data_IF_545559882589
#
_entry.id   IF_545559882589
#
_cell.length_a   1.000
_cell.length_b   1.000
_cell.length_c   1.000
_cell.angle_alpha   90.00
_cell.angle_beta   90.00
_cell.angle_gamma   90.00
#
_symmetry.space_group_name_H-M   'P 1'
#
loop_
_entity.id
_entity.type
_entity.pdbx_description
1 polymer ?
#
# COMPACT_ATOMS: atom_id res chain seq x y z
N UNK A 1 23.31 1.40 10.12
CA UNK A 1 22.32 0.91 9.68
C UNK A 1 21.55 -0.19 10.04
N UNK A 2 20.45 -0.52 10.50
CA UNK A 2 20.15 -1.57 11.05
C UNK A 2 20.87 -2.53 10.41
N UNK A 3 20.72 -4.36 10.88
CA UNK A 3 20.35 -5.20 10.16
C UNK A 3 19.00 -5.63 9.39
N UNK A 4 19.06 -5.88 8.34
CA UNK A 4 17.88 -5.95 7.10
C UNK A 4 17.58 -7.76 8.00
N UNK A 5 16.17 -7.36 9.05
CA UNK A 5 16.33 -9.31 8.91
C UNK A 5 15.08 -9.46 7.85
N UNK A 6 15.20 -10.77 7.23
CA UNK A 6 14.50 -10.89 6.62
C UNK A 6 13.19 -11.44 7.27
N UNK A 7 11.72 -11.48 6.88
CA UNK A 7 10.99 -11.43 6.66
C UNK A 7 10.02 -12.57 6.17
N UNK A 8 9.05 -13.63 7.09
CA UNK A 8 8.85 -14.66 6.35
C UNK A 8 7.87 -14.07 5.12
N UNK A 9 7.84 -15.06 3.79
CA UNK A 9 7.18 -14.86 2.43
C UNK A 9 5.72 -15.04 2.57
N UNK A 10 5.17 -14.58 1.91
CA UNK A 10 4.05 -15.37 2.16
C UNK A 10 3.68 -16.09 0.47
N UNK A 11 3.38 -17.39 0.02
CA UNK A 11 3.77 -17.98 -0.93
C UNK A 11 2.56 -17.75 -1.69
N UNK A 12 2.41 -18.10 -2.79
CA UNK A 12 0.92 -18.24 -3.79
C UNK A 12 0.14 -19.54 -2.98
N UNK A 13 0.46 -20.71 -2.74
CA UNK A 13 -0.09 -21.57 -2.36
C UNK A 13 -0.64 -21.11 -0.39
N UNK A 14 -0.01 -20.66 -0.23
CA UNK A 14 -0.31 -19.80 1.30
C UNK A 14 -1.46 -19.11 1.19
N UNK A 15 -1.27 -18.02 -0.17
CA UNK A 15 -2.14 -17.04 -0.38
C UNK A 15 -3.30 -17.74 -0.91
N UNK A 16 -3.58 -18.90 -1.57
CA UNK A 16 -4.36 -19.64 -1.99
C UNK A 16 -5.14 -20.04 -0.79
N UNK A 17 -4.84 -20.66 0.24
CA UNK A 17 -5.15 -21.70 1.24
C UNK A 17 -5.81 -20.94 2.51
N UNK A 18 -5.50 -19.17 2.12
CA UNK A 18 -5.99 -18.67 3.34
C UNK A 18 -7.28 -17.36 2.91
N UNK A 19 -7.64 -17.91 1.56
CA UNK A 19 -8.90 -17.00 1.25
C UNK A 19 -9.85 -16.42 1.92
N UNK A 20 -10.60 -15.49 1.78
CA UNK A 20 -11.67 -14.97 3.44
C UNK A 20 -10.92 -14.51 4.33
N UNK A 21 -9.41 -14.60 4.47
CA UNK A 21 -8.82 -14.30 5.29
C UNK A 21 -8.41 -12.30 5.32
N UNK A 22 -8.10 -11.48 6.15
CA UNK A 22 -7.58 -10.73 6.14
C UNK A 22 -6.09 -10.19 5.90
N UNK A 23 -5.94 -9.09 5.11
CA UNK A 23 -4.53 -8.73 4.63
C UNK A 23 -4.74 -7.00 4.41
N UNK A 24 -3.12 -6.76 5.54
CA UNK A 24 -3.35 -5.34 6.20
C UNK A 24 -2.26 -4.81 4.73
N UNK A 25 -2.72 -3.71 3.77
CA UNK A 25 -1.68 -3.41 2.42
C UNK A 25 -1.76 -1.94 2.75
N UNK A 26 -0.71 -1.40 2.05
CA UNK A 26 0.03 -0.27 1.83
C UNK A 26 0.81 -0.20 0.71
N UNK A 27 0.57 1.01 0.04
CA UNK A 27 1.32 1.71 -1.56
C UNK A 27 1.87 2.32 -1.50
N UNK A 28 3.40 2.29 -2.17
CA UNK A 28 4.56 3.03 -2.25
C UNK A 28 4.75 3.49 -3.76
N UNK A 29 5.04 4.71 -3.82
CA UNK A 29 5.75 5.49 -5.09
C UNK A 29 6.60 6.16 -4.85
N UNK A 30 7.79 5.27 -5.43
CA UNK A 30 9.27 6.88 -5.48
C UNK A 30 9.19 6.62 -6.94
N UNK A 31 10.03 7.69 -7.68
CA UNK A 31 10.11 8.04 -8.49
C UNK A 31 10.33 6.90 -10.04
N UNK A 32 11.31 5.64 -9.49
CA UNK A 32 11.00 4.35 -10.68
C UNK A 32 10.49 3.41 -10.39
N UNK A 33 9.73 3.17 -9.08
CA UNK A 33 9.60 2.25 -8.07
C UNK A 33 8.27 2.22 -7.54
N UNK A 34 7.14 1.29 -7.95
CA UNK A 34 5.91 1.27 -7.27
C UNK A 34 5.65 0.05 -6.94
N UNK A 35 4.99 -0.35 -6.15
CA UNK A 35 4.84 -1.54 -5.32
C UNK A 35 3.75 -1.27 -4.06
N UNK A 36 2.65 -2.80 -4.05
CA UNK A 36 1.93 -2.47 -2.97
C UNK A 36 2.65 -3.83 -1.82
N UNK A 37 2.18 -3.47 -0.69
CA UNK A 37 3.15 -4.36 0.21
C UNK A 37 1.80 -4.81 0.99
N UNK A 38 2.08 -6.71 1.17
CA UNK A 38 0.84 -6.88 1.49
C UNK A 38 1.45 -7.51 3.46
N UNK A 39 0.42 -7.29 4.02
CA UNK A 39 0.85 -8.63 5.44
C UNK A 39 -0.13 -9.42 5.71
N UNK A 40 -0.32 -10.76 5.42
CA UNK A 40 -1.38 -11.40 6.04
C UNK A 40 -1.46 -11.56 7.95
N UNK A 41 -2.75 -10.88 7.79
CA UNK A 41 -3.19 -11.17 9.67
C UNK A 41 -2.96 -12.40 10.11
N UNK A 42 -3.21 -13.16 9.58
CA UNK A 42 -3.12 -14.73 10.33
C UNK A 42 -2.07 -15.66 10.42
N UNK A 43 -0.87 -15.24 9.23
CA UNK A 43 -0.19 -15.85 9.18
C UNK A 43 1.56 -14.97 9.32
N UNK A 44 1.07 -14.08 9.96
CA UNK A 44 1.88 -13.00 9.54
C UNK A 44 3.28 -12.60 9.00
N UNK A 45 3.00 -13.30 7.16
CA UNK A 45 3.57 -13.32 6.71
C UNK A 45 3.66 -12.44 5.46
N UNK A 46 4.38 -11.48 4.59
CA UNK A 46 4.25 -11.06 3.90
C UNK A 46 4.74 -11.36 2.09
N UNK A 47 4.04 -10.19 1.25
CA UNK A 47 4.53 -10.22 0.24
C UNK A 47 4.23 -8.49 -0.70
N UNK A 48 4.58 -9.00 -2.13
CA UNK A 48 4.85 -7.45 -2.45
C UNK A 48 3.85 -7.95 -4.39
N UNK A 49 3.70 -6.95 -4.48
CA UNK A 49 3.28 -6.88 -6.16
C UNK A 49 3.81 -5.80 -6.62
N UNK A 50 5.07 -5.93 -7.17
CA UNK A 50 6.37 -4.79 -7.73
C UNK A 50 5.61 -4.45 -9.49
N UNK A 51 5.47 -3.51 -9.40
CA UNK A 51 5.14 -2.76 -11.11
C UNK A 51 6.41 -3.00 -12.16
N UNK A 52 6.30 -3.87 -13.15
CA UNK A 52 4.86 -4.29 -13.70
C UNK A 52 4.03 -5.43 -13.11
N UNK A 53 3.33 -5.50 -12.26
CA UNK A 53 2.72 -6.89 -11.71
C UNK A 53 1.62 -7.17 -12.80
N UNK A 54 0.98 -8.78 -12.68
CA UNK A 54 -0.27 -8.87 -12.80
C UNK A 54 -1.53 -8.23 -12.27
N UNK A 55 -2.39 -7.16 -12.82
CA UNK A 55 -3.71 -7.02 -12.68
C UNK A 55 -4.77 -7.88 -11.79
N UNK A 56 -4.84 -8.58 -12.70
CA UNK A 56 -5.54 -10.56 -12.44
C UNK A 56 -5.02 -10.81 -11.37
N UNK A 57 -3.99 -10.75 -11.10
CA UNK A 57 -3.76 -11.45 -9.12
C UNK A 57 -3.97 -10.05 -8.41
N UNK A 58 -3.93 -8.99 -8.53
CA UNK A 58 -4.23 -8.15 -7.66
C UNK A 58 -5.40 -7.81 -7.39
N UNK A 59 -6.74 -8.27 -8.59
CA UNK A 59 -8.39 -8.01 -8.74
C UNK A 59 -8.54 -9.32 -7.94
N UNK A 60 -7.96 -10.27 -7.80
CA UNK A 60 -8.29 -11.54 -7.56
C UNK A 60 -7.75 -11.51 -5.56
N UNK A 61 -6.65 -10.79 -5.20
CA UNK A 61 -6.44 -10.57 -3.77
C UNK A 61 -7.42 -9.92 -3.69
N UNK A 62 -8.06 -8.76 -4.35
CA UNK A 62 -8.74 -7.80 -3.67
C UNK A 62 -10.43 -8.33 -3.95
N UNK A 63 -11.10 -9.36 -4.07
CA UNK A 63 -12.03 -9.84 -4.08
C UNK A 63 -11.85 -10.96 -3.21
N UNK A 64 -10.82 -11.89 -2.99
CA UNK A 64 -10.50 -12.84 -1.83
C UNK A 64 -10.59 -12.71 -0.67
N UNK A 65 -10.55 -11.49 -0.26
CA UNK A 65 -9.41 -10.44 0.87
C UNK A 65 -9.91 -9.87 1.52
N UNK A 66 -10.53 -9.88 2.64
CA UNK A 66 -10.51 -8.42 3.51
C UNK A 66 -9.61 -7.63 4.06
N UNK A 67 -9.14 -6.38 2.80
CA UNK A 67 -8.10 -5.48 2.49
C UNK A 67 -8.25 -4.42 3.74
N UNK A 68 -7.22 -4.01 4.59
CA UNK A 68 -7.24 -2.94 5.42
C UNK A 68 -6.17 -2.45 4.72
N UNK A 69 -6.57 -1.07 5.16
CA UNK A 69 -5.57 -0.18 5.33
C UNK A 69 -5.02 1.06 6.20
N UNK A 70 -4.69 2.02 6.57
CA UNK A 70 -4.89 3.71 7.25
C UNK A 70 -5.00 4.75 6.37
N UNK A 71 -5.85 5.34 6.68
CA UNK A 71 -6.13 6.53 5.45
C UNK A 71 -6.25 6.24 4.00
N UNK A 72 -6.38 4.74 3.71
CA UNK A 72 -6.21 4.59 2.41
C UNK A 72 -7.42 4.96 1.25
N UNK A 73 -8.39 5.14 1.90
CA UNK A 73 -9.30 5.97 0.54
C UNK A 73 -8.90 7.16 0.65
N UNK A 74 -8.01 7.75 1.24
CA UNK A 74 -7.54 9.37 0.51
C UNK A 74 -6.48 8.88 -0.28
N UNK A 75 -5.45 8.23 -0.08
CA UNK A 75 -4.23 7.86 -0.86
C UNK A 75 -4.40 6.28 -1.41
N UNK A 76 -4.23 5.59 -0.90
CA UNK A 76 -3.69 3.74 -1.63
C UNK A 76 -5.10 3.53 -2.43
N UNK A 77 -6.29 3.75 -2.20
CA UNK A 77 -7.17 3.30 -2.93
C UNK A 77 -7.05 3.74 -4.57
N UNK A 78 -7.19 5.34 -4.54
CA UNK A 78 -7.11 5.69 -5.57
C UNK A 78 -5.56 4.90 -6.48
N UNK A 79 -4.85 5.28 -6.29
CA UNK A 79 -3.20 5.16 -6.65
C UNK A 79 -3.48 3.19 -7.11
N UNK A 80 -4.25 2.33 -6.13
CA UNK A 80 -4.08 1.07 -6.53
C UNK A 80 -5.46 1.05 -7.52
N UNK A 81 -6.43 1.54 -7.57
CA UNK A 81 -7.59 1.88 -8.89
C UNK A 81 -6.87 2.52 -9.95
N UNK A 82 -6.47 3.21 -10.22
CA UNK A 82 -5.41 3.62 -11.45
C UNK A 82 -4.44 2.18 -11.70
N UNK A 83 -4.19 1.91 -11.32
CA UNK A 83 -3.17 1.05 -11.33
C UNK A 83 -3.39 -0.13 -12.31
N UNK A 84 -4.85 -0.78 -11.82
CA UNK A 84 -5.72 -1.20 -13.09
C UNK A 84 -5.90 -0.93 -14.42
N UNK A 85 -5.70 0.54 -14.35
CA UNK A 85 -5.73 0.81 -16.15
C UNK A 85 -3.88 1.59 -16.60
N UNK A 86 -3.23 1.45 -15.78
CA UNK A 86 -1.67 1.63 -16.33
C UNK A 86 -1.10 1.35 -14.88
N UNK A 87 0.11 0.92 -15.00
CA UNK A 87 1.28 0.93 -13.95
C UNK A 87 2.37 1.90 -14.17
N UNK A 88 2.00 3.33 -15.47
CA UNK A 88 3.04 3.94 -15.53
C UNK A 88 3.29 4.64 -14.55
N UNK A 89 4.54 4.51 -13.91
CA UNK A 89 5.23 5.13 -12.49
C UNK A 89 4.80 7.06 -12.95
N UNK A 90 4.96 7.93 -13.81
CA UNK A 90 5.30 8.84 -13.98
C UNK A 90 3.38 9.56 -13.53
N UNK A 91 2.88 8.60 -14.29
CA UNK A 91 1.21 8.78 -13.93
C UNK A 91 0.44 8.67 -12.83
N UNK A 92 0.95 7.54 -12.12
CA UNK A 92 0.74 7.11 -10.58
C UNK A 92 1.30 8.05 -9.92
N UNK A 93 2.37 8.97 -10.13
CA UNK A 93 3.26 9.79 -9.61
C UNK A 93 1.79 11.14 -9.44
N UNK A 94 1.84 11.64 -10.56
CA UNK A 94 0.85 13.01 -11.11
C UNK A 94 -0.50 12.85 -10.21
N UNK A 95 -1.23 11.58 -10.28
CA UNK A 95 -2.28 11.36 -9.36
C UNK A 95 -2.07 11.07 -7.68
N UNK A 96 -0.82 11.05 -7.11
CA UNK A 96 -0.25 10.69 -5.79
C UNK A 96 0.11 12.25 -5.32
N UNK A 97 0.61 12.87 -6.17
CA UNK A 97 0.99 14.65 -6.11
C UNK A 97 -0.21 14.80 -5.94
N UNK A 98 -1.19 15.33 -6.94
CA UNK A 98 -2.74 15.75 -6.54
C UNK A 98 -3.41 15.44 -5.37
N UNK A 99 -3.19 14.13 -5.17
CA UNK A 99 -4.31 13.51 -3.75
C UNK A 99 -3.08 14.16 -2.85
N UNK A 100 -1.99 14.46 -2.54
CA UNK A 100 -0.87 14.87 -1.33
C UNK A 100 -0.80 15.98 -1.22
N UNK A 101 -0.63 16.66 -2.05
CA UNK A 101 -0.42 18.37 -2.39
C UNK A 101 -1.04 19.06 -2.90
N UNK A 102 -2.30 19.09 -3.47
CA UNK A 102 -3.02 19.80 -4.24
C UNK A 102 -4.16 19.62 -3.27
N UNK A 103 -4.34 18.33 -2.42
CA UNK A 103 -5.75 17.92 -1.75
C UNK A 103 -7.17 17.57 -2.32
N UNK A 104 -6.43 16.85 -4.13
CA UNK A 104 -7.86 16.86 -4.57
C UNK A 104 -8.25 15.54 -4.02
N UNK A 105 -9.72 15.82 -4.03
CA UNK A 105 -10.36 14.37 -3.59
C UNK A 105 -10.66 13.12 -4.52
N UNK A 106 -10.63 12.19 -4.23
CA UNK A 106 -10.75 10.89 -4.92
C UNK A 106 -11.55 10.47 -6.12
N UNK A 107 -12.73 11.13 -5.70
CA UNK A 107 -13.95 11.97 -7.15
C UNK A 107 -13.65 12.52 -8.20
N UNK A 108 -13.09 13.44 -7.56
CA UNK A 108 -12.20 14.68 -8.48
C UNK A 108 -10.88 13.92 -9.38
N UNK A 109 -10.06 13.26 -8.68
CA UNK A 109 -9.01 12.13 -9.11
C UNK A 109 -9.48 11.16 -10.52
N UNK A 110 -10.89 10.54 -9.71
CA UNK A 110 -11.32 9.72 -10.34
C UNK A 110 -11.19 10.43 -12.30
N UNK A 111 -12.11 11.77 -11.99
CA UNK A 111 -12.68 12.00 -13.26
C UNK A 111 -11.60 12.72 -14.12
N UNK A 112 -10.58 13.00 -13.38
CA UNK A 112 -9.11 13.86 -14.17
C UNK A 112 -8.17 12.36 -14.63
N UNK A 113 -8.03 11.49 -13.92
CA UNK A 113 -7.25 10.31 -14.29
C UNK A 113 -8.17 8.98 -15.09
N UNK A 114 -9.43 9.35 -15.07
CA UNK A 114 -10.20 8.36 -15.86
C UNK A 114 -10.11 7.12 -15.09
N UNK A 115 -9.79 7.01 -14.20
CA UNK A 115 -9.84 5.42 -13.51
C UNK A 115 -11.01 4.86 -13.03
N UNK A 116 -11.69 3.52 -12.93
CA UNK A 116 -12.79 2.95 -11.72
C UNK A 116 -12.43 2.95 -10.61
N UNK A 117 -13.47 3.11 -9.69
CA UNK A 117 -13.59 2.39 -8.65
C UNK A 117 -14.33 1.16 -8.33
N UNK A 118 -13.74 0.58 -7.42
CA UNK A 118 -13.67 -1.17 -7.62
C UNK A 118 -14.43 -1.27 -6.01
N UNK A 119 -16.21 -2.00 -6.29
CA UNK A 119 -16.44 -2.21 -4.92
C UNK A 119 -15.74 -3.52 -4.87
N UNK A 120 -14.82 -3.25 -3.47
CA UNK A 120 -14.07 -4.74 -2.73
C UNK A 120 -13.90 -4.29 -1.63
N UNK A 121 -13.78 -5.75 -0.91
CA UNK A 121 -14.04 -5.91 0.54
C UNK A 121 -13.11 -4.82 1.56
N UNK A 122 -12.63 -3.47 1.50
CA UNK A 122 -11.83 -2.70 1.70
C UNK A 122 -12.30 -1.80 3.04
N UNK A 123 -11.66 -1.75 4.15
CA UNK A 123 -11.81 -1.29 5.34
C UNK A 123 -10.47 -0.49 5.21
N UNK A 124 -11.02 1.07 5.98
CA UNK A 124 -10.14 2.13 6.42
C UNK A 124 -10.32 2.23 7.76
N UNK A 125 -9.29 2.03 8.19
CA UNK A 125 -9.02 2.38 10.05
C UNK A 125 -9.40 3.67 10.06
N UNK A 126 -8.89 4.90 9.72
CA UNK A 126 -9.25 6.18 9.98
C UNK A 126 -10.56 6.46 9.89
N UNK A 127 -11.22 5.86 9.43
CA UNK A 127 -12.94 5.66 9.60
C UNK A 127 -13.39 5.39 10.58
N UNK A 128 -12.88 4.19 11.66
CA UNK A 128 -13.62 3.83 12.75
C UNK A 128 -12.31 4.23 13.84
N UNK A 129 -11.29 4.82 13.71
CA UNK A 129 -10.84 5.37 14.69
C UNK A 129 -11.38 6.72 15.34
N UNK A 130 -11.68 6.42 16.81
CA UNK A 130 -12.25 7.40 17.71
C UNK A 130 -11.46 8.79 17.65
N UNK A 131 -10.71 9.32 16.97
CA UNK A 131 -9.88 10.31 16.96
C UNK A 131 -9.19 10.35 16.06
N UNK A 132 -8.82 11.81 15.29
CA UNK A 132 -8.62 12.33 13.96
C UNK A 132 -7.25 11.90 14.42
N UNK A 133 -6.04 11.50 13.45
CA UNK A 133 -4.53 12.12 13.32
C UNK A 133 -4.20 11.15 12.84
N UNK A 134 -2.91 11.02 12.93
CA UNK A 134 -1.71 10.17 11.79
C UNK A 134 -1.58 8.69 12.02
N UNK A 135 -1.15 7.94 11.65
CA UNK A 135 -0.83 6.80 11.86
C UNK A 135 -0.06 6.36 13.04
N UNK A 136 1.25 7.13 12.78
CA UNK A 136 2.27 7.65 13.80
C UNK A 136 1.54 7.88 14.85
N UNK A 137 0.30 9.14 14.97
CA UNK A 137 -0.30 9.26 16.26
C UNK A 137 -0.62 8.12 16.88
N UNK A 138 -1.40 7.55 15.99
CA UNK A 138 -2.12 6.37 16.85
C UNK A 138 -1.47 4.91 17.41
N UNK A 139 -0.13 5.04 16.73
CA UNK A 139 1.02 4.00 17.05
C UNK A 139 1.88 4.98 18.52
N UNK A 140 2.07 5.59 18.29
CA UNK A 140 2.52 6.20 19.69
C UNK A 140 1.42 6.51 20.88
N UNK A 141 0.31 6.38 20.66
CA UNK A 141 -0.46 6.64 21.92
C UNK A 141 -0.43 4.53 22.03
N UNK A 142 -0.82 4.10 21.16
CA UNK A 142 -0.80 2.23 21.48
C UNK A 142 0.36 1.81 22.08
N UNK A 143 1.54 2.61 22.50
CA UNK A 143 2.75 2.62 22.56
C UNK A 143 3.51 0.66 21.73
N UNK A 144 3.91 1.55 20.25
CA UNK A 144 4.16 0.72 19.22
C UNK A 144 5.56 0.38 19.75
N UNK A 145 6.11 -0.44 20.07
CA UNK A 145 7.36 -0.07 20.34
C UNK A 145 8.32 0.02 19.28
N UNK A 146 8.20 1.26 18.33
CA UNK A 146 8.69 1.46 16.31
C UNK A 146 7.88 2.61 16.01
N UNK A 147 8.49 3.45 16.00
CA UNK A 147 7.82 4.57 15.38
C UNK A 147 8.98 4.90 13.48
N UNK A 148 8.12 4.37 12.64
CA UNK A 148 9.32 4.63 11.54
C UNK A 148 8.70 5.52 9.99
N UNK A 149 9.86 6.00 9.69
CA UNK A 149 9.75 6.99 8.46
C UNK A 149 10.25 5.71 7.61
N UNK A 150 9.75 6.79 6.03
CA UNK A 150 10.20 6.07 5.32
C UNK A 150 11.75 5.82 5.04
N UNK A 151 12.83 5.58 4.17
CA UNK A 151 14.15 5.47 4.12
C UNK A 151 14.97 6.39 3.49
N UNK A 152 13.73 6.57 2.72
CA UNK A 152 14.18 7.22 1.18
C UNK A 152 12.64 8.54 0.93
N UNK A 153 13.36 9.15 0.33
CA UNK A 153 12.21 10.46 0.06
C UNK A 153 11.79 10.09 -1.33
N UNK A 154 10.23 10.56 -1.52
CA UNK A 154 9.66 9.70 -2.82
C UNK A 154 9.68 9.82 -3.85
N UNK A 155 10.73 11.10 -4.13
CA UNK A 155 11.35 11.61 -5.19
C UNK A 155 12.61 11.61 -5.98
N UNK A 156 12.95 10.34 -5.35
CA UNK A 156 14.39 9.84 -5.76
C UNK A 156 13.66 8.39 -6.74
N UNK A 157 15.18 8.44 -7.41
CA UNK A 157 15.23 6.85 -8.20
C UNK A 157 15.87 6.31 -7.02
N UNK A 158 15.30 4.66 -7.20
CA UNK A 158 16.09 4.01 -6.21
C UNK A 158 16.26 2.70 -6.35
N UNK A 159 17.88 2.74 -6.61
CA UNK A 159 18.52 1.27 -6.25
C UNK A 159 18.33 0.32 -6.56
N UNK A 160 18.60 -0.75 -6.97
CA UNK A 160 17.97 -2.54 -6.37
C UNK A 160 18.21 -2.59 -5.15
N UNK A 161 19.23 -2.29 -4.68
CA UNK A 161 19.54 -2.36 -2.73
C UNK A 161 18.55 -1.58 -2.15
N UNK A 162 18.63 -0.36 -2.75
CA UNK A 162 17.19 0.71 -1.89
C UNK A 162 15.52 0.30 -2.25
N UNK A 163 15.70 -0.28 -3.23
CA UNK A 163 14.61 -1.11 -3.69
C UNK A 163 13.66 -2.11 -2.71
N UNK A 164 15.32 -2.99 -2.11
CA UNK A 164 15.05 -4.09 -0.97
C UNK A 164 14.77 -3.50 0.22
N UNK A 165 15.86 -2.67 0.70
CA UNK A 165 15.26 -1.89 1.80
C UNK A 165 13.92 -0.96 2.03
N UNK A 166 13.34 -0.97 0.61
CA UNK A 166 12.09 0.06 0.51
C UNK A 166 10.82 -0.82 0.95
N UNK A 167 10.68 -2.03 0.21
CA UNK A 167 10.02 -3.29 0.73
C UNK A 167 10.30 -3.57 2.32
N UNK A 168 11.54 -3.65 2.56
CA UNK A 168 11.50 -4.49 4.00
C UNK A 168 10.93 -3.31 5.08
N UNK A 169 11.06 -2.51 5.09
CA UNK A 169 10.45 -0.99 5.57
C UNK A 169 9.15 -0.71 5.69
N UNK A 170 8.40 -0.51 4.10
CA UNK A 170 6.83 -1.34 4.34
C UNK A 170 6.32 -2.36 5.29
N UNK A 171 7.05 -3.58 5.07
CA UNK A 171 6.89 -4.68 6.39
C UNK A 171 6.84 -4.69 7.49
N UNK A 172 7.15 -3.25 8.20
CA UNK A 172 7.24 -3.10 9.39
C UNK A 172 6.24 -2.07 9.56
N UNK A 173 5.89 -1.50 8.70
CA UNK A 173 4.67 -0.51 9.32
C UNK A 173 3.16 -0.95 9.12
#
# INVERSE_FOLDING_TARGET
>A
PRPIVERPILSDAELIANVGGTLIYDVEIFKNYYFIGFKCHKTKKYFTLEAPFNERKLSWIMHNYRCVGFNNIKFDNPVLWLSYKTQDIPTLQQLANALINENMWYQEAQKAFQFKIYDTNILDLIEIAPLKGSLKLYMARLHAPRLQELPFPINVNLTDEEKKIAKFYNYRS
#
